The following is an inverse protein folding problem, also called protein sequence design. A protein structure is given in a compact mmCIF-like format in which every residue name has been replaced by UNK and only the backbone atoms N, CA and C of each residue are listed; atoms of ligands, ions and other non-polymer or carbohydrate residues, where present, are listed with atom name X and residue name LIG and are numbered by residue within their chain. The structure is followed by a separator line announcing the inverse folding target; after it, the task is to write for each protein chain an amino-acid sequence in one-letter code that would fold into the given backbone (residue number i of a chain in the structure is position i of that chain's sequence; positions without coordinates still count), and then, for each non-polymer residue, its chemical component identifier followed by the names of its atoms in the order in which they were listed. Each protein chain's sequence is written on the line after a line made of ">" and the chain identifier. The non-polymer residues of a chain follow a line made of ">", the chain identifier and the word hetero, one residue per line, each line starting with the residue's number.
data_IF_107025371101
#
_entry.id   IF_107025371101
#
_cell.length_a   1.000
_cell.length_b   1.000
_cell.length_c   1.000
_cell.angle_alpha   90.00
_cell.angle_beta   90.00
_cell.angle_gamma   90.00
#
_symmetry.space_group_name_H-M   'P 1'
#
loop_
_entity.id
_entity.type
_entity.pdbx_description
1 polymer ?
#
# COMPACT_ATOMS: atom_id res chain seq x y z
N UNK A 1 27.95 7.38 -11.24
CA UNK A 1 28.09 7.58 -9.30
C UNK A 1 28.38 6.65 -9.02
N UNK A 2 28.89 5.97 -7.67
CA UNK A 2 29.41 4.78 -7.16
C UNK A 2 28.10 4.69 -6.25
N UNK A 3 27.42 4.21 -6.57
CA UNK A 3 26.40 3.47 -5.58
C UNK A 3 27.00 3.01 -4.33
N UNK A 4 27.70 1.73 -4.51
CA UNK A 4 28.13 1.35 -3.44
C UNK A 4 29.05 2.26 -2.60
N UNK A 5 29.37 2.94 -2.67
CA UNK A 5 30.43 3.87 -2.17
C UNK A 5 29.14 5.25 -1.37
N UNK A 6 28.25 5.66 -1.98
CA UNK A 6 26.88 6.16 -1.99
C UNK A 6 26.10 4.98 -0.58
N UNK A 7 25.89 4.49 -0.61
CA UNK A 7 25.45 2.68 0.43
C UNK A 7 27.15 2.77 1.38
N UNK A 8 28.15 2.84 1.62
CA UNK A 8 29.02 2.62 2.65
C UNK A 8 29.05 3.94 3.28
N UNK A 9 28.40 5.18 2.81
CA UNK A 9 28.67 6.69 3.71
C UNK A 9 27.16 6.39 3.73
N UNK A 10 26.30 6.25 3.52
CA UNK A 10 25.12 6.39 4.10
C UNK A 10 24.52 5.19 5.10
N UNK A 11 25.28 3.72 5.44
CA UNK A 11 25.48 3.25 6.59
C UNK A 11 26.16 3.90 7.66
N UNK A 12 27.26 4.63 7.47
CA UNK A 12 28.13 5.09 8.33
C UNK A 12 27.16 6.06 9.31
N UNK A 13 26.96 6.95 8.09
CA UNK A 13 26.11 8.22 8.48
C UNK A 13 24.42 7.56 9.06
N UNK A 14 24.38 6.96 9.20
CA UNK A 14 22.50 5.95 9.42
C UNK A 14 23.04 5.74 10.80
N UNK A 15 24.15 4.90 11.10
CA UNK A 15 24.47 4.01 12.13
C UNK A 15 25.00 5.49 12.95
N UNK A 16 25.57 6.79 13.07
CA UNK A 16 25.93 7.52 13.62
C UNK A 16 24.44 8.14 14.05
N UNK A 17 23.71 8.79 13.20
CA UNK A 17 22.28 9.17 13.53
C UNK A 17 21.73 8.15 14.58
N UNK A 18 21.48 7.05 14.57
CA UNK A 18 20.80 5.99 15.51
C UNK A 18 21.45 5.93 16.78
N UNK A 19 23.14 6.34 17.17
CA UNK A 19 23.39 6.16 18.05
C UNK A 19 23.19 7.33 19.17
N UNK A 20 22.95 8.58 18.26
CA UNK A 20 22.95 9.61 18.50
C UNK A 20 21.94 10.46 18.67
N UNK A 21 20.88 9.79 18.53
CA UNK A 21 19.39 9.75 18.47
C UNK A 21 18.97 11.16 17.91
N UNK A 22 20.00 11.49 16.83
CA UNK A 22 19.14 12.42 15.85
C UNK A 22 18.00 12.25 14.89
N UNK A 23 17.29 13.11 14.42
CA UNK A 23 16.21 12.93 13.57
C UNK A 23 16.34 13.23 11.88
N UNK A 24 17.64 14.01 11.38
CA UNK A 24 18.16 14.05 10.38
C UNK A 24 18.60 13.16 9.32
N UNK A 25 18.07 13.18 8.25
CA UNK A 25 18.45 11.91 7.01
C UNK A 25 19.96 12.07 6.71
N UNK A 26 20.29 11.12 6.43
CA UNK A 26 22.06 11.30 5.96
C UNK A 26 21.95 11.73 5.05
N UNK A 27 23.41 13.38 5.45
CA UNK A 27 23.44 14.09 4.19
C UNK A 27 23.65 13.33 2.88
N UNK A 28 24.15 12.05 2.88
CA UNK A 28 24.71 12.24 1.69
C UNK A 28 23.33 11.68 0.45
N UNK A 29 22.54 11.63 0.84
CA UNK A 29 21.01 11.45 -0.01
C UNK A 29 20.82 12.78 -0.60
N UNK A 30 21.24 13.72 0.60
CA UNK A 30 20.79 15.70 -0.34
C UNK A 30 21.60 15.78 -1.18
N UNK A 31 23.11 15.19 -0.65
CA UNK A 31 24.11 15.63 -1.75
C UNK A 31 24.54 14.96 -3.55
N UNK A 32 23.52 13.23 -2.90
CA UNK A 32 23.19 12.29 -4.42
C UNK A 32 21.92 13.24 -5.19
N UNK A 33 21.01 13.62 -4.51
CA UNK A 33 20.20 14.84 -5.09
C UNK A 33 20.41 15.75 -5.89
N UNK A 34 21.66 16.53 -5.32
CA UNK A 34 21.76 17.64 -5.94
C UNK A 34 23.35 17.55 -7.45
N UNK A 35 23.64 16.44 -6.92
CA UNK A 35 24.61 15.86 -7.84
C UNK A 35 23.97 14.82 -9.04
N UNK A 36 22.49 14.23 -9.20
CA UNK A 36 21.80 13.14 -9.84
C UNK A 36 21.83 13.54 -11.28
N UNK A 37 21.93 13.27 -11.72
CA UNK A 37 22.22 13.08 -13.39
C UNK A 37 21.67 12.20 -14.22
N UNK A 38 21.01 10.79 -13.56
CA UNK A 38 20.28 10.04 -14.07
C UNK A 38 21.14 8.76 -13.28
N UNK A 39 20.47 7.60 -13.94
CA UNK A 39 21.48 6.39 -13.34
C UNK A 39 22.01 5.53 -14.43
N UNK A 40 22.51 4.85 -14.39
CA UNK A 40 23.65 4.20 -15.31
C UNK A 40 22.96 2.98 -15.59
N UNK A 41 22.66 1.87 -16.56
CA UNK A 41 22.23 0.59 -16.73
C UNK A 41 23.43 -0.29 -15.13
N UNK A 42 24.68 0.19 -15.00
CA UNK A 42 25.55 -0.85 -13.71
C UNK A 42 24.45 -0.44 -12.21
N UNK A 43 24.03 0.79 -12.35
CA UNK A 43 23.53 1.48 -10.97
C UNK A 43 22.42 0.55 -11.06
N UNK A 44 21.61 0.81 -11.90
CA UNK A 44 19.98 -0.17 -12.37
C UNK A 44 20.18 -1.51 -11.58
N UNK A 45 21.18 -2.34 -12.38
CA UNK A 45 21.34 -3.40 -11.60
C UNK A 45 22.14 -4.09 -10.69
N UNK A 46 22.64 -2.96 -9.82
CA UNK A 46 23.27 -2.64 -8.49
C UNK A 46 21.74 -2.62 -7.77
N UNK A 47 21.20 -1.73 -8.40
CA UNK A 47 19.88 -1.10 -6.97
C UNK A 47 18.52 -2.70 -7.08
N UNK A 48 18.98 -3.26 -8.29
CA UNK A 48 18.00 -4.38 -8.28
C UNK A 48 18.58 -5.35 -7.29
N UNK A 49 19.52 -5.84 -7.21
CA UNK A 49 20.13 -6.77 -6.19
C UNK A 49 19.91 -6.28 -4.69
N UNK A 50 19.91 -4.83 -5.09
CA UNK A 50 19.94 -4.04 -3.11
C UNK A 50 18.39 -4.34 -2.81
N UNK A 51 17.63 -4.45 -3.41
CA UNK A 51 16.18 -4.60 -2.80
C UNK A 51 15.70 -5.89 -2.85
N UNK A 52 16.23 -6.97 -3.09
CA UNK A 52 16.60 -8.26 -2.95
C UNK A 52 17.08 -8.84 -1.09
N UNK A 53 17.82 -7.56 -1.07
CA UNK A 53 18.55 -7.37 0.40
C UNK A 53 17.91 -6.75 1.52
N UNK A 54 17.33 -7.75 2.31
CA UNK A 54 16.77 -7.14 3.69
C UNK A 54 17.36 -5.45 4.52
N UNK A 55 18.79 -5.81 4.39
CA UNK A 55 20.11 -5.08 4.89
C UNK A 55 19.84 -3.43 4.26
N UNK A 56 20.00 -3.85 2.69
CA UNK A 56 20.14 -2.93 1.78
C UNK A 56 18.76 -2.38 0.76
N UNK A 57 17.76 -2.78 0.76
CA UNK A 57 16.07 -2.37 0.14
C UNK A 57 16.25 -1.22 1.03
N UNK A 58 15.97 -1.12 2.02
CA UNK A 58 15.60 0.31 2.46
C UNK A 58 16.41 1.31 2.29
N UNK A 59 17.89 1.40 1.71
CA UNK A 59 18.53 2.95 1.02
C UNK A 59 17.74 2.81 0.17
N UNK A 60 17.07 1.87 -0.49
CA UNK A 60 17.08 1.82 -2.53
C UNK A 60 16.05 2.61 -1.80
N UNK A 61 14.94 2.25 -1.09
CA UNK A 61 13.31 2.99 -1.30
C UNK A 61 14.27 4.70 -0.53
N UNK A 62 14.96 4.69 -0.02
CA UNK A 62 15.13 6.19 0.24
C UNK A 62 16.55 6.60 -0.63
N UNK A 63 17.18 6.22 -1.28
CA UNK A 63 17.66 6.77 -2.46
C UNK A 63 16.47 7.27 -3.71
N UNK A 64 15.60 6.19 -3.74
CA UNK A 64 14.82 6.97 -4.83
C UNK A 64 13.46 7.78 -4.45
N UNK A 65 13.85 7.86 -2.84
CA UNK A 65 12.81 9.27 -2.15
C UNK A 65 13.65 10.24 -2.85
N UNK A 66 14.87 10.55 -3.03
CA UNK A 66 15.55 11.93 -3.28
C UNK A 66 15.36 12.34 -4.65
N UNK A 67 15.12 11.40 -5.78
CA UNK A 67 14.66 11.82 -6.95
C UNK A 67 13.91 12.26 -7.85
N UNK A 68 13.45 12.84 -8.53
CA UNK A 68 12.52 13.38 -9.31
C UNK A 68 11.81 12.14 -10.37
N UNK A 69 12.82 11.33 -10.73
CA UNK A 69 12.53 10.30 -11.48
C UNK A 69 13.28 9.09 -11.14
N UNK A 70 13.01 7.90 -11.83
CA UNK A 70 13.91 6.55 -11.64
C UNK A 70 13.51 5.45 -12.82
N UNK A 71 14.47 4.84 -13.49
CA UNK A 71 14.08 3.56 -14.54
C UNK A 71 13.05 2.89 -14.73
N UNK A 72 11.83 2.88 -15.43
CA UNK A 72 11.14 1.98 -15.09
C UNK A 72 11.07 0.32 -14.98
N UNK A 73 12.77 -0.05 -15.29
CA UNK A 73 12.65 -1.79 -14.67
C UNK A 73 13.36 -1.45 -13.30
N UNK A 74 12.94 -0.55 -12.71
CA UNK A 74 13.48 -0.45 -11.18
C UNK A 74 11.84 -0.99 -10.17
N UNK A 75 10.58 -0.54 -10.93
CA UNK A 75 9.50 -0.20 -10.51
C UNK A 75 8.85 -1.31 -10.01
N UNK A 76 8.86 -2.61 -11.17
CA UNK A 76 8.39 -4.27 -10.35
C UNK A 76 9.46 -4.64 -9.14
N UNK A 77 10.95 -4.54 -9.23
CA UNK A 77 12.02 -4.77 -8.21
C UNK A 77 11.60 -3.83 -6.60
N UNK A 78 10.77 -2.65 -6.77
CA UNK A 78 10.61 -2.15 -5.68
C UNK A 78 9.25 -2.56 -5.19
N UNK A 79 8.15 -2.78 -6.01
CA UNK A 79 6.74 -2.90 -5.47
C UNK A 79 7.10 -4.49 -4.79
N UNK A 80 8.24 -5.41 -5.69
CA UNK A 80 8.38 -6.89 -5.03
C UNK A 80 8.93 -6.77 -3.46
N UNK A 81 9.99 -6.02 -3.62
CA UNK A 81 10.68 -5.34 -2.44
C UNK A 81 9.22 -4.86 -1.12
N UNK A 82 8.07 -4.29 -1.35
CA UNK A 82 7.02 -3.95 -0.93
C UNK A 82 6.54 -5.35 -0.12
N UNK A 83 6.01 -6.03 -1.35
CA UNK A 83 5.39 -6.87 -1.40
C UNK A 83 5.95 -8.13 -0.18
N UNK A 84 7.25 -8.16 -0.23
CA UNK A 84 7.93 -8.85 1.05
C UNK A 84 8.76 -8.51 1.94
N UNK A 85 7.55 -6.89 2.29
CA UNK A 85 8.37 -6.35 3.27
C UNK A 85 7.43 -6.89 4.53
N UNK A 86 7.61 -7.30 5.33
CA UNK A 86 6.48 -8.22 6.52
C UNK A 86 5.54 -6.79 7.86
N UNK A 87 5.85 -5.68 7.87
CA UNK A 87 5.52 -4.80 8.64
C UNK A 87 5.04 -4.18 7.64
N UNK A 88 3.59 -3.67 7.63
CA UNK A 88 2.68 -2.70 6.73
C UNK A 88 2.93 -1.63 6.60
N UNK A 89 3.14 -0.77 8.18
CA UNK A 89 3.94 0.65 8.00
C UNK A 89 5.27 0.90 6.89
N UNK A 90 5.83 -0.33 6.90
CA UNK A 90 6.96 0.30 6.05
C UNK A 90 6.82 -0.44 4.30
N UNK A 91 6.05 -0.82 4.30
CA UNK A 91 5.09 -0.92 2.71
C UNK A 91 5.22 0.73 1.58
N UNK A 92 5.18 1.61 2.67
CA UNK A 92 5.27 3.07 1.85
C UNK A 92 6.42 3.84 1.84
N UNK A 93 7.56 3.25 2.00
CA UNK A 93 8.74 3.56 1.49
C UNK A 93 9.14 3.04 -0.01
N UNK A 94 8.52 1.77 -0.26
CA UNK A 94 8.46 1.46 -1.81
C UNK A 94 7.61 1.73 -2.39
N UNK A 95 6.61 1.88 -1.98
CA UNK A 95 5.40 2.41 -2.46
C UNK A 95 4.84 3.76 -3.00
N UNK A 96 5.28 4.45 -2.53
CA UNK A 96 5.32 6.34 -2.48
C UNK A 96 6.32 6.30 -3.73
N UNK A 97 7.39 6.34 -3.72
CA UNK A 97 8.41 6.73 -4.78
C UNK A 97 7.76 6.31 -6.06
N UNK A 98 7.13 4.68 -6.18
CA UNK A 98 6.57 4.44 -7.57
C UNK A 98 5.25 5.24 -7.65
N UNK A 99 4.31 5.60 -6.58
CA UNK A 99 2.93 6.37 -6.69
C UNK A 99 3.51 7.84 -7.78
N UNK A 100 4.65 8.61 -6.91
CA UNK A 100 5.07 9.90 -7.12
C UNK A 100 5.33 9.04 -9.02
N UNK A 101 6.45 8.63 -9.21
CA UNK A 101 6.61 8.58 -10.41
C UNK A 101 6.22 7.62 -11.86
N UNK A 102 5.25 7.15 -11.17
CA UNK A 102 4.73 5.84 -12.42
C UNK A 102 2.99 5.90 -12.06
N UNK A 103 2.59 6.28 -11.57
CA UNK A 103 1.01 6.50 -10.75
C UNK A 103 0.61 5.49 -10.16
N UNK A 104 -0.90 5.14 -9.99
CA UNK A 104 -1.65 4.19 -9.22
C UNK A 104 -1.94 3.33 -10.56
N UNK A 105 -2.15 3.76 -11.63
CA UNK A 105 -2.73 2.35 -12.58
C UNK A 105 -1.21 1.29 -12.93
N UNK A 106 -0.26 2.04 -13.09
CA UNK A 106 0.95 1.34 -13.34
C UNK A 106 1.50 0.24 -12.66
N UNK A 107 1.43 0.87 -10.66
CA UNK A 107 1.69 0.04 -9.89
C UNK A 107 0.26 -0.86 -9.35
N UNK A 108 -0.74 -0.37 -9.91
CA UNK A 108 -2.03 -1.77 -9.53
C UNK A 108 -1.89 -2.40 -10.57
N UNK A 109 -1.27 -2.40 -12.11
CA UNK A 109 -1.26 -3.29 -12.60
C UNK A 109 -0.38 -4.34 -11.83
N UNK A 110 0.90 -4.36 -11.75
CA UNK A 110 1.82 -5.11 -10.89
C UNK A 110 1.36 -5.75 -10.17
N UNK A 111 0.91 -4.81 -9.10
CA UNK A 111 0.24 -5.49 -8.07
C UNK A 111 -0.37 -6.66 -7.99
N UNK A 112 -1.43 -6.43 -9.15
CA UNK A 112 -2.54 -7.51 -9.54
C UNK A 112 -1.92 -8.76 -9.86
N UNK A 113 -0.98 -8.38 -10.85
CA UNK A 113 -0.04 -9.27 -11.97
C UNK A 113 0.61 -10.62 -10.33
N UNK A 114 1.48 -9.69 -9.42
CA UNK A 114 1.62 -10.61 -8.70
C UNK A 114 0.70 -11.19 -7.32
N UNK A 115 -0.78 -10.56 -7.41
CA UNK A 115 -1.51 -11.31 -6.98
C UNK A 115 -2.37 -12.30 -7.26
N UNK A 116 -2.67 -12.29 -8.76
CA UNK A 116 -2.90 -13.00 -9.59
C UNK A 116 -2.30 -14.80 -9.44
N UNK A 117 -0.46 -14.22 -9.58
CA UNK A 117 -0.11 -15.20 -10.07
C UNK A 117 0.91 -15.67 -8.66
N UNK A 118 1.02 -14.81 -7.71
CA UNK A 118 1.69 -15.08 -6.27
C UNK A 118 1.14 -16.43 -5.35
N UNK A 119 2.46 -16.90 -4.76
CA UNK A 119 1.54 -17.96 -3.52
C UNK A 119 0.56 -17.08 -2.51
N UNK A 120 0.64 -17.69 -1.32
CA UNK A 120 -0.31 -17.49 -0.16
C UNK A 120 0.69 -16.15 0.42
N UNK A 121 1.90 -16.17 0.34
CA UNK A 121 2.30 -15.07 1.34
C UNK A 121 2.84 -13.72 -0.03
N UNK A 122 2.76 -14.28 -0.99
CA UNK A 122 2.85 -13.23 -2.33
C UNK A 122 1.84 -12.55 -2.36
N UNK A 123 0.22 -13.43 -2.10
CA UNK A 123 -0.89 -12.54 -1.85
C UNK A 123 -0.93 -11.90 -0.79
N UNK A 124 -0.91 -12.49 0.43
CA UNK A 124 -1.12 -11.27 2.04
C UNK A 124 -0.39 -10.01 1.39
N UNK A 125 1.03 -10.53 1.20
CA UNK A 125 2.06 -9.09 0.76
C UNK A 125 1.46 -8.07 -0.17
N UNK A 126 1.02 -8.21 -1.25
CA UNK A 126 0.21 -7.43 -2.17
C UNK A 126 -1.19 -6.58 -1.17
N UNK A 127 -1.84 -7.68 -0.10
CA UNK A 127 -2.97 -6.59 0.31
C UNK A 127 -2.55 -5.74 1.40
N UNK A 128 -1.30 -5.97 2.09
CA UNK A 128 -0.60 -5.10 2.93
C UNK A 128 0.11 -3.61 2.11
N UNK A 129 0.45 -4.04 0.90
CA UNK A 129 1.11 -3.03 0.45
C UNK A 129 -0.09 -2.10 -0.45
N UNK A 130 -1.51 -2.58 -0.97
CA UNK A 130 -2.64 -2.10 -1.41
C UNK A 130 -2.91 -1.22 -0.69
N UNK A 131 -2.64 -1.02 0.14
CA UNK A 131 -3.27 0.29 1.15
C UNK A 131 -2.19 1.12 1.02
N UNK A 132 -1.47 1.60 0.94
CA UNK A 132 -0.50 2.21 0.30
C UNK A 132 -0.29 2.83 -1.43
N UNK A 133 -1.00 1.80 -2.19
CA UNK A 133 -1.29 1.96 -3.43
C UNK A 133 -2.81 2.95 -3.70
N UNK A 134 -2.54 3.46 -3.59
CA UNK A 134 -4.11 4.82 -3.42
C UNK A 134 -4.14 5.43 -4.77
N UNK A 135 -5.67 5.28 -5.40
CA UNK A 135 -6.01 6.64 -6.38
C UNK A 135 -5.18 7.76 -6.18
N UNK A 136 -4.14 8.21 -7.59
CA UNK A 136 -3.97 9.43 -6.90
C UNK A 136 -4.90 10.70 -7.92
N UNK A 137 -6.19 9.75 -8.24
CA UNK A 137 -7.25 11.26 -8.88
C UNK A 137 -8.41 10.59 -7.84
N UNK A 138 -8.85 11.94 -7.42
CA UNK A 138 -10.36 11.58 -6.40
C UNK A 138 -11.14 12.43 -5.82
N UNK A 139 -12.03 12.31 -5.10
CA UNK A 139 -12.60 13.11 -4.76
C UNK A 139 -12.35 13.68 -3.25
N UNK A 140 -12.49 15.15 -3.01
CA UNK A 140 -12.57 15.47 -1.78
C UNK A 140 -13.98 15.65 -0.99
N UNK A 141 -13.93 15.37 -0.05
CA UNK A 141 -15.19 15.99 1.01
C UNK A 141 -14.86 17.38 1.76
N UNK A 142 -15.20 18.53 1.23
CA UNK A 142 -14.87 20.03 1.34
C UNK A 142 -15.69 20.19 2.56
N UNK A 143 -15.75 21.18 3.71
CA UNK A 143 -16.80 21.51 4.42
C UNK A 143 -16.68 23.08 4.85
N UNK A 144 -17.39 23.84 4.30
CA UNK A 144 -17.30 25.20 4.14
C UNK A 144 -18.58 25.87 4.57
N UNK A 145 -18.32 26.19 6.02
CA UNK A 145 -19.18 26.75 7.49
C UNK A 145 -20.54 25.02 6.96
N UNK A 146 -21.41 25.39 6.88
CA UNK A 146 -22.56 24.80 6.85
C UNK A 146 -22.84 23.79 5.53
N UNK A 147 -21.57 24.18 4.28
CA UNK A 147 -22.38 23.62 2.72
C UNK A 147 -21.11 22.34 3.31
N UNK A 148 -21.47 21.31 2.35
CA UNK A 148 -20.55 20.05 2.34
C UNK A 148 -20.55 19.61 0.95
N UNK A 149 -19.28 19.57 -0.04
CA UNK A 149 -19.66 19.40 -1.40
C UNK A 149 -18.50 18.28 -1.72
N UNK A 150 -18.24 18.23 -2.60
CA UNK A 150 -17.02 17.11 -3.23
C UNK A 150 -16.20 17.82 -4.10
N UNK A 151 -15.33 18.35 -3.83
CA UNK A 151 -14.33 18.66 -4.84
C UNK A 151 -13.71 17.18 -5.75
N UNK A 152 -13.28 17.59 -6.89
CA UNK A 152 -12.82 16.78 -7.85
C UNK A 152 -11.02 17.46 -8.23
N UNK A 153 -10.10 16.77 -8.52
CA UNK A 153 -8.44 16.82 -8.27
C UNK A 153 -8.10 15.48 -8.28
N UNK A 154 -6.25 15.89 -7.80
CA UNK A 154 -5.56 15.03 -7.61
C UNK A 154 -4.57 15.49 -6.68
N UNK A 155 -3.64 13.95 -6.58
CA UNK A 155 -2.36 14.03 -5.44
C UNK A 155 -1.21 14.67 -6.70
N UNK A 156 -1.00 15.99 -6.06
CA UNK A 156 0.59 16.71 -6.77
C UNK A 156 1.62 16.20 -5.83
N UNK A 157 3.14 15.77 -6.68
CA UNK A 157 4.15 15.32 -5.68
C UNK A 157 4.72 16.50 -5.85
N UNK A 158 5.66 17.25 -4.94
CA UNK A 158 6.43 18.12 -5.15
C UNK A 158 7.69 17.85 -4.16
N UNK A 159 8.95 18.51 -4.49
CA UNK A 159 9.84 18.47 -3.57
C UNK A 159 9.62 19.52 -2.67
N UNK A 160 9.94 19.30 -1.39
CA UNK A 160 9.90 20.45 -0.27
C UNK A 160 10.96 20.69 0.46
N UNK A 161 11.59 22.22 0.15
CA UNK A 161 13.31 22.36 0.46
C UNK A 161 13.73 22.36 1.77
N UNK A 162 12.19 23.21 2.57
CA UNK A 162 12.53 22.87 4.25
C UNK A 162 12.09 21.69 5.06
N UNK A 163 11.68 20.56 4.22
CA UNK A 163 11.42 18.84 4.90
C UNK A 163 13.11 18.59 3.86
N UNK A 164 13.53 18.38 3.13
CA UNK A 164 14.22 17.61 1.95
C UNK A 164 13.88 16.37 1.98
N UNK A 165 12.66 16.26 1.30
CA UNK A 165 11.42 15.24 1.00
C UNK A 165 10.63 15.25 0.02
N UNK A 166 10.04 14.47 -0.77
CA UNK A 166 8.86 15.01 -1.45
C UNK A 166 7.60 15.30 -0.08
N UNK A 167 6.84 16.09 -0.57
CA UNK A 167 5.21 16.01 0.01
C UNK A 167 4.60 15.68 -1.18
N UNK A 168 2.94 15.65 -0.70
CA UNK A 168 1.72 15.34 -1.99
C UNK A 168 0.59 16.31 -1.49
N UNK A 169 0.40 17.38 -2.15
CA UNK A 169 -0.76 18.17 -2.06
C UNK A 169 -1.87 17.86 -2.74
N UNK A 170 -3.08 17.86 -2.26
CA UNK A 170 -4.14 17.62 -3.25
C UNK A 170 -4.57 19.23 -4.20
N UNK A 171 -4.42 18.70 -4.96
CA UNK A 171 -5.21 19.84 -6.11
C UNK A 171 -6.07 20.06 -7.03
N UNK A 172 -7.10 20.91 -7.08
CA UNK A 172 -8.49 20.95 -7.77
C UNK A 172 -8.18 21.61 -8.73
N UNK A 173 -8.49 20.62 -9.71
CA UNK A 173 -7.87 20.31 -11.29
C UNK A 173 -8.99 19.73 -11.89
N UNK A 174 -10.55 19.59 -12.33
CA UNK A 174 -11.60 19.24 -12.85
C UNK A 174 -11.38 18.35 -14.08
N UNK A 175 -10.29 19.28 -15.44
CA UNK A 175 -10.22 18.70 -16.18
C UNK A 175 -9.06 17.65 -16.41
N UNK A 176 -7.56 17.59 -16.03
CA UNK A 176 -7.18 16.52 -15.42
C UNK A 176 -7.97 15.00 -14.38
N UNK A 177 -8.79 15.17 -13.70
CA UNK A 177 -10.20 14.46 -13.01
C UNK A 177 -10.55 13.79 -13.76
N UNK A 178 -11.38 14.74 -14.85
CA UNK A 178 -12.52 14.09 -16.34
C UNK A 178 -11.43 13.52 -16.72
N UNK A 179 -9.68 13.70 -17.21
CA UNK A 179 -8.87 12.63 -18.18
C UNK A 179 -8.78 11.44 -17.88
N UNK A 180 -8.26 11.63 -16.28
CA UNK A 180 -7.83 10.69 -15.93
C UNK A 180 -8.08 9.47 -14.63
N UNK A 181 -9.33 10.35 -14.05
CA UNK A 181 -10.66 9.65 -13.32
C UNK A 181 -10.74 8.21 -14.15
N UNK A 182 -11.52 8.07 -15.07
CA UNK A 182 -12.03 6.62 -15.69
C UNK A 182 -11.17 5.71 -15.68
N UNK A 183 -9.17 5.85 -16.19
CA UNK A 183 -8.43 5.15 -16.15
C UNK A 183 -8.46 4.47 -15.13
N UNK A 184 -7.85 5.61 -13.47
CA UNK A 184 -7.89 5.14 -12.11
C UNK A 184 -8.95 3.99 -11.79
N UNK A 185 -10.27 4.81 -11.76
CA UNK A 185 -11.13 3.61 -11.69
C UNK A 185 -11.71 3.13 -12.05
N UNK A 186 -10.86 2.23 -13.74
CA UNK A 186 -11.30 1.00 -13.85
C UNK A 186 -9.91 0.21 -12.93
N UNK A 187 -8.61 0.51 -13.17
CA UNK A 187 -8.08 0.12 -12.39
C UNK A 187 -8.05 -0.37 -10.71
N UNK A 188 -8.93 0.69 -9.91
CA UNK A 188 -9.51 0.22 -8.61
C UNK A 188 -10.89 -1.08 -8.64
N UNK A 189 -11.67 -0.71 -9.74
CA UNK A 189 -12.96 -1.71 -9.84
C UNK A 189 -11.91 -2.96 -10.27
N UNK A 190 -11.28 -3.61 -11.29
CA UNK A 190 -10.50 -4.45 -11.14
C UNK A 190 -9.88 -5.38 -9.76
N UNK A 191 -9.25 -4.25 -8.97
CA UNK A 191 -8.61 -4.85 -7.95
C UNK A 191 -9.84 -5.28 -6.70
N UNK A 192 -10.79 -4.62 -6.86
CA UNK A 192 -12.26 -5.13 -6.04
C UNK A 192 -12.79 -6.17 -6.58
N UNK A 193 -12.61 -6.62 -7.44
CA UNK A 193 -13.06 -7.75 -8.31
C UNK A 193 -12.24 -9.00 -8.15
N UNK A 194 -11.11 -8.46 -8.15
CA UNK A 194 -10.07 -9.61 -8.36
C UNK A 194 -9.95 -10.21 -6.28
N UNK A 195 -10.22 -8.98 -5.98
CA UNK A 195 -10.22 -9.76 -4.35
C UNK A 195 -11.06 -10.00 -3.72
N UNK A 196 -12.94 -9.44 -4.32
CA UNK A 196 -13.36 -10.39 -3.61
C UNK A 196 -13.76 -11.64 -4.48
N UNK A 197 -13.42 -12.25 -5.78
CA UNK A 197 -13.10 -13.52 -6.17
C UNK A 197 -12.38 -14.35 -5.41
N UNK A 198 -10.81 -13.89 -5.11
CA UNK A 198 -10.39 -14.61 -4.09
C UNK A 198 -10.69 -15.17 -2.34
N UNK A 199 -11.55 -13.88 -2.29
CA UNK A 199 -12.51 -14.50 -1.14
C UNK A 199 -13.61 -15.06 -1.13
N UNK A 200 -13.54 -15.85 -2.03
CA UNK A 200 -14.62 -17.05 -2.48
C UNK A 200 -13.98 -18.59 -2.54
N UNK A 201 -12.71 -17.94 -3.42
CA UNK A 201 -12.05 -19.15 -3.66
C UNK A 201 -11.05 -19.94 -2.91
N UNK A 202 -10.61 -18.95 -1.96
CA UNK A 202 -9.41 -19.10 -1.39
C UNK A 202 -10.30 -20.05 0.42
N UNK A 203 -9.66 -20.96 0.54
CA UNK A 203 -9.75 -21.89 2.09
C UNK A 203 -8.92 -21.28 2.89
N UNK A 204 -8.08 -20.37 2.75
CA UNK A 204 -7.14 -19.93 3.99
C UNK A 204 -7.44 -19.02 4.71
N UNK A 205 -7.43 -19.08 5.80
CA UNK A 205 -8.22 -18.08 6.83
C UNK A 205 -7.59 -16.69 6.88
N UNK A 206 -6.18 -16.69 6.82
CA UNK A 206 -5.28 -15.77 6.59
C UNK A 206 -5.10 -14.72 6.05
N UNK A 207 -5.68 -15.46 4.29
CA UNK A 207 -5.71 -14.98 3.35
C UNK A 207 -6.71 -14.21 3.31
N UNK A 208 -8.38 -14.68 3.69
CA UNK A 208 -9.90 -14.20 3.86
C UNK A 208 -9.43 -12.99 4.78
N UNK A 209 -8.92 -13.31 5.74
CA UNK A 209 -8.83 -11.74 7.18
C UNK A 209 -8.27 -10.98 6.29
N UNK A 210 -7.29 -11.16 5.38
CA UNK A 210 -6.48 -10.01 4.61
C UNK A 210 -7.09 -9.21 3.86
N UNK A 211 -8.05 -10.21 2.73
CA UNK A 211 -8.68 -9.50 1.93
C UNK A 211 -9.50 -8.77 2.61
N UNK A 212 -10.68 -9.19 3.53
CA UNK A 212 -11.12 -8.52 4.30
C UNK A 212 -11.33 -6.90 5.05
N UNK A 213 -9.89 -7.00 5.16
CA UNK A 213 -9.33 -5.42 6.07
C UNK A 213 -8.98 -4.29 4.42
N UNK A 214 -8.66 -5.42 3.21
CA UNK A 214 -8.75 -4.93 1.91
C UNK A 214 -9.73 -3.66 1.50
N UNK A 215 -10.81 -5.00 1.33
CA UNK A 215 -12.16 -4.45 1.07
C UNK A 215 -13.11 -3.30 1.86
N UNK A 216 -14.07 -2.81 0.80
CA UNK A 216 -14.39 -1.67 2.10
C UNK A 216 -15.64 -2.70 2.86
N UNK A 217 -15.88 -1.53 3.73
CA UNK A 217 -16.89 -2.07 4.77
C UNK A 217 -18.21 -2.11 4.75
N UNK A 218 -18.21 -0.79 3.81
CA UNK A 218 -19.57 -0.03 3.79
C UNK A 218 -20.10 -0.27 1.80
N UNK A 219 -21.33 -0.80 1.79
CA UNK A 219 -22.05 -1.02 0.65
C UNK A 219 -21.58 0.07 -0.20
N UNK A 220 -22.10 1.69 0.12
CA UNK A 220 -22.07 2.42 -0.49
C UNK A 220 -20.71 2.74 -0.85
N UNK A 221 -19.79 2.47 -0.56
CA UNK A 221 -18.47 2.20 -0.97
C UNK A 221 -17.78 1.44 -1.99
N UNK A 222 -18.42 0.40 -2.55
CA UNK A 222 -18.52 -0.05 -3.81
C UNK A 222 -18.87 0.48 -5.15
N UNK A 223 -18.19 0.49 -6.46
CA UNK A 223 -18.72 0.92 -7.45
C UNK A 223 -20.08 -0.15 -7.76
N UNK A 224 -20.60 0.69 -8.35
CA UNK A 224 -22.03 0.33 -8.86
C UNK A 224 -22.59 -1.41 -9.40
N UNK A 225 -21.16 -1.91 -10.43
CA UNK A 225 -21.09 -3.22 -10.75
C UNK A 225 -20.90 -4.07 -9.84
N UNK A 226 -20.28 -3.52 -8.98
CA UNK A 226 -19.75 -4.80 -7.70
C UNK A 226 -20.98 -4.73 -6.51
N UNK A 227 -21.84 -3.65 -6.49
CA UNK A 227 -22.66 -3.78 -5.27
C UNK A 227 -23.22 -5.50 -5.24
N UNK A 228 -23.95 -5.93 -6.16
CA UNK A 228 -24.79 -7.18 -5.57
C UNK A 228 -23.18 -8.03 -4.93
N UNK A 229 -22.06 -8.37 -5.62
CA UNK A 229 -21.19 -8.84 -5.28
C UNK A 229 -20.70 -8.44 -3.49
N UNK A 230 -21.00 -7.34 -3.35
CA UNK A 230 -20.43 -6.69 -1.92
C UNK A 230 -21.07 -7.03 -1.17
N UNK A 231 -22.58 -7.10 -1.51
CA UNK A 231 -23.65 -7.12 -0.61
C UNK A 231 -23.46 -8.44 -0.28
N UNK A 232 -23.51 -9.78 -0.65
CA UNK A 232 -23.19 -11.00 -0.84
C UNK A 232 -21.69 -11.29 0.49
N UNK A 233 -21.24 -10.74 -0.25
CA UNK A 233 -19.59 -11.03 0.82
C UNK A 233 -20.05 -10.04 1.74
N UNK A 234 -20.60 -8.70 2.41
CA UNK A 234 -20.94 -8.18 3.47
C UNK A 234 -21.69 -9.43 4.54
N UNK A 235 -22.45 -9.71 4.00
CA UNK A 235 -23.51 -10.78 4.11
C UNK A 235 -22.63 -11.74 4.88
N UNK A 236 -21.90 -12.49 4.03
CA UNK A 236 -20.87 -13.91 4.54
C UNK A 236 -19.69 -13.15 5.48
N UNK A 237 -18.92 -12.12 5.13
CA UNK A 237 -18.17 -11.86 6.27
C UNK A 237 -18.90 -12.19 7.79
N UNK A 238 -20.16 -11.10 8.08
CA UNK A 238 -21.02 -11.68 8.48
C UNK A 238 -21.20 -12.79 9.05
N UNK A 239 -21.91 -13.71 8.88
CA UNK A 239 -22.07 -15.38 8.49
C UNK A 239 -21.18 -15.91 9.25
N UNK A 240 -20.10 -15.80 8.27
CA UNK A 240 -18.51 -16.72 8.49
C UNK A 240 -18.00 -16.23 9.68
N UNK A 241 -18.27 -15.06 10.76
CA UNK A 241 -17.59 -14.01 11.89
C UNK A 241 -16.18 -13.90 11.55
N UNK A 242 -15.76 -13.86 10.11
CA UNK A 242 -14.43 -13.60 10.16
C UNK A 242 -13.96 -12.36 11.25
N UNK A 243 -12.11 -13.07 11.45
CA UNK A 243 -11.58 -11.83 12.35
C UNK A 243 -11.90 -10.42 11.98
N UNK A 244 -12.12 -9.76 12.92
CA UNK A 244 -11.89 -8.15 12.35
C UNK A 244 -11.08 -7.76 12.89
N UNK A 245 -10.02 -8.19 13.86
CA UNK A 245 -8.95 -7.50 14.34
C UNK A 245 -7.87 -8.46 14.62
N UNK A 246 -6.43 -8.22 15.02
CA UNK A 246 -5.03 -8.95 14.86
C UNK A 246 -5.54 -9.79 16.29
N UNK A 247 -6.05 -9.95 17.77
CA UNK A 247 -6.29 -10.54 18.73
C UNK A 247 -6.51 -11.53 18.08
N UNK A 248 -8.49 -11.06 17.83
CA UNK A 248 -9.47 -11.96 17.33
C UNK A 248 -8.73 -13.20 16.33
N UNK A 249 -8.08 -12.64 15.34
CA UNK A 249 -7.22 -13.96 14.20
C UNK A 249 -6.57 -14.39 15.57
N UNK A 250 -5.49 -14.35 15.74
CA UNK A 250 -4.57 -14.71 16.77
C UNK A 250 -5.12 -15.81 17.75
N UNK A 251 -6.46 -15.45 18.31
CA UNK A 251 -7.02 -16.14 19.01
C UNK A 251 -7.96 -17.45 18.26
N UNK A 252 -8.60 -17.47 16.78
CA UNK A 252 -8.42 -18.34 15.94
C UNK A 252 -7.95 -19.38 15.60
N UNK A 253 -6.38 -18.49 15.35
CA UNK A 253 -5.34 -19.43 15.14
C UNK A 253 -4.52 -20.33 15.95
N UNK A 254 -4.82 -19.76 17.63
CA UNK A 254 -4.63 -20.55 18.49
C UNK A 254 -5.79 -22.03 18.87
N UNK A 255 -6.72 -21.84 18.34
CA UNK A 255 -7.78 -23.14 17.87
C UNK A 255 -7.70 -24.22 17.15
N UNK A 256 -6.76 -25.74 17.50
CA UNK A 256 -6.50 -26.29 16.20
C UNK A 256 -7.51 -27.11 15.37
N UNK A 257 -8.61 -27.04 16.36
CA UNK A 257 -9.99 -27.82 16.01
C UNK A 257 -10.53 -26.82 14.38
N UNK A 258 -10.75 -26.82 13.57
CA UNK A 258 -11.15 -26.26 12.84
C UNK A 258 -12.96 -25.54 12.84
N UNK A 259 -13.46 -26.97 13.17
CA UNK A 259 -15.04 -27.00 14.09
C UNK A 259 -15.16 -25.94 15.21
N UNK A 260 -13.78 -25.71 16.03
CA UNK A 260 -13.87 -24.83 17.06
C UNK A 260 -13.59 -23.59 16.70
N UNK A 261 -12.86 -23.56 15.88
CA UNK A 261 -12.80 -22.08 15.23
C UNK A 261 -13.74 -21.29 14.34
N UNK A 262 -14.78 -22.29 13.67
CA UNK A 262 -16.01 -21.66 13.18
C UNK A 262 -17.18 -21.93 14.55
N UNK A 263 -16.96 -22.44 15.52
CA UNK A 263 -17.86 -21.95 16.74
C UNK A 263 -17.61 -20.75 17.24
N UNK A 264 -16.18 -20.72 17.48
CA UNK A 264 -15.85 -19.43 18.25
C UNK A 264 -16.12 -17.98 17.60
N UNK A 265 -16.04 -17.95 16.35
CA UNK A 265 -16.26 -16.78 15.88
C UNK A 265 -17.99 -17.09 15.73
N UNK A 266 -18.65 -17.96 15.46
CA UNK A 266 -19.72 -17.40 15.81
C UNK A 266 -20.68 -16.93 17.01
N UNK A 267 -19.98 -17.21 17.99
CA UNK A 267 -20.05 -17.15 19.92
C UNK A 267 -20.22 -16.15 20.14
N UNK A 268 -18.47 -15.60 19.60
CA UNK A 268 -18.35 -13.60 19.84
C UNK A 268 -19.28 -13.11 19.91
N UNK A 269 -19.87 -12.99 18.65
CA UNK A 269 -21.13 -12.26 17.59
C UNK A 269 -22.26 -12.50 18.69
N UNK A 270 -22.50 -13.65 19.55
CA UNK A 270 -23.09 -13.29 20.31
C UNK A 270 -23.61 -12.38 21.76
N UNK A 271 -22.17 -11.99 21.81
CA UNK A 271 -22.18 -11.43 23.44
C UNK A 271 -21.61 -10.03 22.99
N UNK A 272 -21.27 -9.46 21.76
CA UNK A 272 -21.16 -8.36 20.95
C UNK A 272 -22.34 -7.20 20.86
N UNK A 273 -23.34 -8.00 20.73
CA UNK A 273 -24.58 -7.72 20.26
C UNK A 273 -25.31 -7.61 21.32
N UNK A 274 -24.95 -7.33 22.66
CA UNK A 274 -25.93 -6.84 23.19
C UNK A 274 -25.54 -5.44 24.21
N UNK A 275 -25.45 -4.48 23.09
CA UNK A 275 -25.33 -2.98 23.74
C UNK A 275 -26.22 -2.15 22.43
N UNK A 276 -27.15 -2.40 22.25
CA UNK A 276 -27.89 -1.66 21.14
C UNK A 276 -29.54 -1.51 21.62
N UNK A 277 -29.36 -1.36 22.97
CA UNK A 277 -31.17 -0.82 23.59
C UNK A 277 -30.70 0.25 24.84
N UNK A 278 -30.08 1.46 24.78
CA UNK A 278 -30.81 2.32 24.99
C UNK A 278 -30.40 3.88 24.27
#
# INVERSE_FOLDING_TARGET
>A
MDILKIFEIYQKQLNHIRVNNYYEPPQILQDFRNEFKGFSDDDVETLKIFLTNNDKKTFVARLLEYVDTFPINLLEPMLMAAVNEPDPSFNNDFIRPCRRVFGYVDIQNILLDIFRNGDKDKKIGVLRASYWARPTVYFVTVHEGNKIYKQQGYDMFFWDDELKSFDEDFIKDVKIFEMEYPRTQIAYIERLKTFLSAFYTTTDIDLKYQIVLCLPEKLSSYPIELQNQAKAFLLDVEKEGTARNIPELEMVRSINSPFLRKFLLKTKRLFTNTKATS
#
